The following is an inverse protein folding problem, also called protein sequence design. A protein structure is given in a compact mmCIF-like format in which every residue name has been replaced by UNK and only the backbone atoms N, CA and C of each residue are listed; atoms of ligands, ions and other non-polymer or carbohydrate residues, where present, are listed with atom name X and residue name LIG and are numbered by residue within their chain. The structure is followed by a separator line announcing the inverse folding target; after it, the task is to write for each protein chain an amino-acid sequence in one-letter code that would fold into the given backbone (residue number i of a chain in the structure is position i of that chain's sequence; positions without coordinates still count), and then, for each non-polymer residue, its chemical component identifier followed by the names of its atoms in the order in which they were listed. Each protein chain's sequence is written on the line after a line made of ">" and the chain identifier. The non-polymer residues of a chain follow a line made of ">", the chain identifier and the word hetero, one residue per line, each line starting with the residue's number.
data_IF_718142791405
#
_entry.id   IF_718142791405
#
_cell.length_a   1.000
_cell.length_b   1.000
_cell.length_c   1.000
_cell.angle_alpha   90.00
_cell.angle_beta   90.00
_cell.angle_gamma   90.00
#
_symmetry.space_group_name_H-M   'P 1'
#
loop_
_entity.id
_entity.type
_entity.pdbx_description
1 polymer ?
#
# COMPACT_ATOMS: atom_id res chain seq x y z
N UNK A 1 -5.64 17.13 12.78
CA UNK A 1 -6.25 16.44 11.49
C UNK A 1 -5.19 15.72 10.56
N UNK A 2 -5.62 14.13 10.37
CA UNK A 2 -4.55 13.37 9.53
C UNK A 2 -3.88 13.78 8.88
N UNK A 3 -2.78 13.96 7.99
CA UNK A 3 -2.46 14.51 6.88
C UNK A 3 -2.38 13.35 5.90
N UNK A 4 -2.96 13.59 4.64
CA UNK A 4 -2.75 12.56 3.72
C UNK A 4 -2.05 12.96 2.58
N UNK A 5 -1.41 12.10 1.61
CA UNK A 5 -0.50 11.50 0.87
C UNK A 5 -0.50 10.81 -0.30
N UNK A 6 -0.34 10.46 -1.33
CA UNK A 6 -0.19 9.76 -2.76
C UNK A 6 0.69 9.46 -2.61
N UNK A 7 1.18 8.33 -2.82
CA UNK A 7 2.55 8.33 -3.65
C UNK A 7 2.10 7.26 -4.72
N UNK A 8 2.63 7.86 -6.23
CA UNK A 8 2.78 7.51 -7.42
C UNK A 8 3.86 6.80 -8.14
N UNK A 9 4.02 5.08 -8.15
CA UNK A 9 5.17 4.39 -8.63
C UNK A 9 5.04 4.08 -9.71
N UNK A 10 5.69 3.49 -10.61
CA UNK A 10 5.82 3.43 -11.93
C UNK A 10 4.98 2.63 -12.94
N UNK A 11 3.87 1.38 -12.12
CA UNK A 11 3.77 0.42 -12.66
C UNK A 11 2.06 1.75 -13.52
N UNK A 12 2.03 1.64 -14.24
CA UNK A 12 0.89 2.19 -14.97
C UNK A 12 -0.45 1.96 -14.75
N UNK A 13 -1.44 2.89 -14.41
CA UNK A 13 -2.82 2.72 -13.50
C UNK A 13 -3.49 3.63 -14.46
N UNK A 14 -4.78 3.15 -14.00
CA UNK A 14 -6.27 3.22 -15.21
C UNK A 14 -6.77 4.65 -14.23
N UNK A 15 -7.61 5.13 -14.64
CA UNK A 15 -8.66 6.50 -14.28
C UNK A 15 -9.36 6.10 -12.84
N UNK A 16 -9.53 4.57 -12.96
CA UNK A 16 -10.35 4.24 -11.74
C UNK A 16 -9.56 4.68 -10.54
N UNK A 17 -8.39 4.35 -10.32
CA UNK A 17 -8.13 4.49 -9.25
C UNK A 17 -7.93 6.23 -8.84
N UNK A 18 -8.42 7.34 -8.81
CA UNK A 18 -9.11 8.60 -9.20
C UNK A 18 -9.53 8.32 -7.57
N UNK A 19 -10.40 7.28 -7.65
CA UNK A 19 -11.31 6.71 -6.44
C UNK A 19 -10.61 7.16 -4.63
N UNK A 20 -8.84 6.81 -4.49
CA UNK A 20 -8.64 6.63 -3.73
C UNK A 20 -7.46 7.97 -3.40
N UNK A 21 -7.30 9.14 -4.48
CA UNK A 21 -7.05 10.42 -4.38
C UNK A 21 -8.15 11.20 -3.89
N UNK A 22 -8.13 12.25 -2.47
CA UNK A 22 -8.81 13.26 -2.02
C UNK A 22 -8.33 14.97 -2.62
N UNK A 23 -9.16 15.37 -2.63
CA UNK A 23 -8.85 16.71 -2.61
C UNK A 23 -7.85 17.38 -1.79
N UNK A 24 -6.90 18.00 -1.59
CA UNK A 24 -6.02 18.44 -0.62
C UNK A 24 -4.53 17.14 0.01
N UNK A 25 -4.49 16.25 -1.06
CA UNK A 25 -3.61 15.13 -1.09
C UNK A 25 -2.46 15.80 -1.60
N UNK A 26 -1.14 15.46 -0.52
CA UNK A 26 0.05 15.66 -0.81
C UNK A 26 0.43 14.78 -1.93
N UNK A 27 0.85 14.89 -3.15
CA UNK A 27 1.23 13.95 -4.32
C UNK A 27 2.47 13.78 -4.88
N UNK A 28 3.24 12.97 -4.40
CA UNK A 28 4.65 12.15 -4.75
C UNK A 28 4.58 11.23 -5.62
N UNK A 29 4.86 11.76 -7.16
CA UNK A 29 5.55 10.65 -8.39
C UNK A 29 7.34 10.69 -7.96
N UNK A 30 7.06 8.94 -7.85
CA UNK A 30 8.44 8.09 -7.89
C UNK A 30 9.06 7.66 -9.55
N UNK A 31 10.09 8.90 -10.27
CA UNK A 31 10.70 7.47 -11.16
C UNK A 31 9.47 7.64 -12.07
N UNK A 32 9.03 6.81 -12.89
CA UNK A 32 8.12 7.27 -13.86
C UNK A 32 6.51 7.21 -13.35
N UNK A 33 6.30 7.21 -12.26
CA UNK A 33 4.90 7.90 -11.33
C UNK A 33 4.22 9.04 -12.35
N UNK A 34 5.30 9.76 -12.37
CA UNK A 34 4.58 11.29 -13.09
C UNK A 34 3.91 10.98 -14.29
N UNK A 35 4.00 9.70 -15.14
CA UNK A 35 3.24 9.79 -16.13
C UNK A 35 1.50 9.13 -15.71
N UNK A 36 1.80 8.49 -14.78
CA UNK A 36 0.44 8.09 -13.47
C UNK A 36 -0.04 9.64 -12.97
N UNK A 37 0.78 10.37 -12.93
CA UNK A 37 -0.16 11.72 -12.71
C UNK A 37 -0.85 11.80 -13.52
N UNK A 38 0.31 12.60 -14.48
CA UNK A 38 -0.74 12.66 -15.39
C UNK A 38 -1.89 12.03 -16.36
N UNK A 39 -2.10 10.56 -16.16
CA UNK A 39 -2.95 9.80 -16.52
C UNK A 39 -4.20 10.13 -15.97
N UNK A 40 -3.70 10.46 -14.32
CA UNK A 40 -4.88 10.59 -13.22
C UNK A 40 -5.79 11.88 -13.23
N UNK A 41 -5.04 12.90 -13.92
CA UNK A 41 -4.77 14.63 -13.96
C UNK A 41 -4.91 15.25 -12.92
N UNK A 42 -3.78 14.90 -12.29
CA UNK A 42 -3.03 15.10 -11.31
C UNK A 42 -1.85 15.70 -10.90
N UNK A 43 -1.81 17.13 -10.22
CA UNK A 43 -0.68 17.59 -10.39
C UNK A 43 0.48 17.07 -9.14
N UNK A 44 1.74 16.57 -9.64
CA UNK A 44 2.73 16.18 -7.95
C UNK A 44 2.86 17.55 -7.46
N UNK A 45 2.84 17.28 -6.53
CA UNK A 45 3.53 18.20 -5.00
C UNK A 45 5.05 18.36 -5.06
N UNK A 46 5.57 17.29 -5.30
CA UNK A 46 7.03 16.36 -5.09
C UNK A 46 7.18 15.46 -6.36
N UNK A 47 8.70 15.37 -7.19
CA UNK A 47 8.81 14.30 -7.93
C UNK A 47 10.60 13.91 -7.37
N UNK A 48 10.38 13.00 -7.36
CA UNK A 48 11.31 11.51 -6.75
C UNK A 48 11.85 10.61 -7.29
N UNK A 49 13.74 10.87 -8.08
CA UNK A 49 13.43 9.72 -8.92
C UNK A 49 15.26 10.01 -8.70
N UNK A 50 15.71 8.97 -10.05
CA UNK A 50 17.08 9.45 -10.22
C UNK A 50 17.16 9.36 -12.24
N UNK A 51 15.66 9.03 -12.65
CA UNK A 51 15.28 9.22 -14.06
C UNK A 51 16.06 8.04 -14.84
N UNK A 52 16.48 6.79 -14.37
CA UNK A 52 17.52 5.94 -15.28
C UNK A 52 15.76 5.28 -16.13
N UNK A 53 15.25 5.05 -15.62
CA UNK A 53 13.84 4.23 -16.34
C UNK A 53 13.36 5.52 -17.20
N UNK A 54 13.46 6.36 -17.08
CA UNK A 54 12.38 7.78 -18.13
C UNK A 54 13.15 9.10 -17.76
N UNK A 55 13.01 9.76 -19.26
CA UNK A 55 13.20 11.21 -18.95
C UNK A 55 12.77 12.23 -17.92
N UNK A 56 13.60 13.13 -17.10
CA UNK A 56 13.22 13.78 -16.37
C UNK A 56 12.28 14.51 -16.58
N UNK A 57 10.78 14.74 -15.61
CA UNK A 57 10.33 15.80 -16.88
C UNK A 57 10.62 16.74 -16.62
N UNK A 58 10.19 17.76 -17.60
CA UNK A 58 9.99 19.77 -17.64
C UNK A 58 9.09 19.73 -17.14
N UNK A 59 9.04 20.49 -15.99
CA UNK A 59 8.11 20.21 -14.82
C UNK A 59 8.79 21.91 -14.03
N UNK A 60 8.05 22.76 -13.06
CA UNK A 60 8.11 23.69 -12.29
C UNK A 60 7.92 22.84 -11.19
N UNK A 61 7.47 21.99 -10.98
CA UNK A 61 7.18 21.01 -9.36
C UNK A 61 8.62 21.07 -8.76
N UNK A 62 8.68 20.64 -7.51
CA UNK A 62 9.48 20.35 -6.36
C UNK A 62 10.44 19.08 -6.99
N UNK A 63 11.60 18.74 -7.81
CA UNK A 63 12.36 17.41 -7.88
C UNK A 63 13.37 17.17 -7.00
N UNK A 64 13.49 15.88 -6.15
CA UNK A 64 14.40 15.51 -5.79
C UNK A 64 15.26 14.32 -6.52
N UNK A 65 16.11 15.06 -7.32
CA UNK A 65 17.08 14.28 -8.06
C UNK A 65 17.89 12.69 -7.13
N UNK A 66 17.74 11.33 -7.29
CA UNK A 66 18.49 10.68 -6.45
C UNK A 66 19.77 9.93 -6.89
N UNK A 67 20.99 9.85 -6.69
CA UNK A 67 21.85 9.21 -6.87
C UNK A 67 22.06 8.00 -7.39
N UNK A 68 22.38 7.42 -8.89
CA UNK A 68 21.80 6.02 -9.38
C UNK A 68 22.50 4.87 -8.62
N UNK A 69 23.48 5.46 -7.49
CA UNK A 69 24.25 4.48 -6.72
C UNK A 69 23.55 5.00 -5.41
N UNK A 70 22.32 4.43 -4.71
CA UNK A 70 21.97 4.52 -3.47
C UNK A 70 21.11 3.09 -2.79
N UNK A 71 21.21 3.33 -1.78
CA UNK A 71 20.81 1.85 -0.84
C UNK A 71 18.42 1.84 -0.84
N UNK A 72 18.36 3.23 -1.09
CA UNK A 72 16.91 3.29 -1.14
C UNK A 72 15.86 3.22 -2.65
N UNK A 73 15.42 2.14 -2.96
CA UNK A 73 14.06 2.61 -4.09
C UNK A 73 13.35 4.03 -3.86
N UNK A 74 13.41 4.65 -5.40
CA UNK A 74 12.69 6.11 -5.12
C UNK A 74 10.93 5.93 -3.72
N UNK A 75 10.59 4.84 -4.33
CA UNK A 75 9.18 4.68 -3.42
C UNK A 75 9.80 4.69 -1.74
N UNK A 76 10.82 3.78 -1.68
CA UNK A 76 11.07 4.14 -0.26
C UNK A 76 11.58 5.32 0.45
N UNK A 77 12.38 5.88 -0.34
CA UNK A 77 12.62 7.51 -0.41
C UNK A 77 11.73 8.64 -0.23
N UNK A 78 10.73 8.22 -0.74
CA UNK A 78 9.24 9.09 -0.81
C UNK A 78 8.91 8.73 0.63
N UNK A 79 8.58 7.88 0.81
CA UNK A 79 8.45 7.25 2.02
C UNK A 79 8.87 7.52 3.15
N UNK A 80 10.15 7.30 3.57
CA UNK A 80 10.65 8.20 4.42
C UNK A 80 10.81 9.85 4.82
N UNK A 81 10.59 10.32 3.36
CA UNK A 81 10.31 11.89 3.48
C UNK A 81 9.03 11.78 3.83
N UNK A 82 8.25 11.66 3.70
CA UNK A 82 6.75 11.75 4.01
C UNK A 82 6.04 11.64 5.66
N UNK A 83 7.39 10.52 6.05
CA UNK A 83 7.05 10.06 7.20
C UNK A 83 7.64 10.82 8.01
N UNK A 84 9.02 11.49 7.70
CA UNK A 84 9.66 12.90 8.26
C UNK A 84 8.88 13.90 8.93
N UNK A 85 7.87 14.33 7.56
CA UNK A 85 7.34 15.31 7.33
C UNK A 85 5.43 15.21 8.32
N UNK A 86 5.46 14.37 8.55
CA UNK A 86 4.30 14.10 9.47
C UNK A 86 3.06 13.68 8.54
N UNK A 87 2.79 13.14 7.18
CA UNK A 87 2.27 12.43 7.21
C UNK A 87 1.79 11.37 7.66
N UNK A 88 0.28 11.19 7.92
CA UNK A 88 -0.15 9.72 9.33
C UNK A 88 -0.86 8.59 8.03
N UNK A 89 -1.24 9.21 6.57
CA UNK A 89 -2.22 8.09 6.09
C UNK A 89 -1.47 8.51 4.42
N UNK A 90 -1.13 7.13 4.11
CA UNK A 90 -0.32 6.91 2.85
C UNK A 90 -0.64 5.93 2.03
N UNK A 91 -1.39 6.55 0.27
CA UNK A 91 -2.23 5.61 -0.13
C UNK A 91 -1.25 5.15 -1.33
N UNK A 92 -0.23 4.31 -1.94
CA UNK A 92 0.40 4.14 -2.98
C UNK A 92 -0.26 3.56 -4.44
N UNK A 93 -0.27 3.95 -5.36
CA UNK A 93 -1.10 3.46 -6.63
C UNK A 93 0.40 3.23 -7.41
N UNK A 94 0.21 2.50 -8.70
CA UNK A 94 1.05 2.15 -9.40
C UNK A 94 2.31 1.48 -8.26
N UNK A 95 1.89 0.68 -7.65
CA UNK A 95 3.05 0.48 -7.03
C UNK A 95 2.91 -1.52 -7.06
N UNK A 96 2.00 -1.90 -7.43
CA UNK A 96 1.38 -3.57 -7.61
C UNK A 96 1.80 -3.86 -8.74
N UNK A 97 1.80 -4.95 -9.32
CA UNK A 97 1.88 -5.47 -10.40
C UNK A 97 3.39 -5.29 -11.38
N UNK A 98 3.64 -5.20 -12.74
CA UNK A 98 4.06 -4.81 -13.65
C UNK A 98 5.21 -5.88 -14.06
N UNK A 99 6.19 -5.70 -14.86
CA UNK A 99 7.20 -6.10 -15.02
C UNK A 99 8.09 -6.93 -14.46
N UNK A 100 8.07 -6.18 -13.27
CA UNK A 100 9.31 -6.28 -12.08
C UNK A 100 8.92 -6.76 -10.65
N UNK A 101 8.96 -7.89 -10.85
CA UNK A 101 8.88 -8.71 -9.39
C UNK A 101 9.13 -8.00 -7.90
N UNK A 102 10.00 -8.06 -8.11
CA UNK A 102 11.25 -7.29 -7.30
C UNK A 102 10.73 -6.04 -6.97
N UNK A 103 10.27 -5.08 -7.61
CA UNK A 103 9.24 -3.69 -7.10
C UNK A 103 8.23 -3.98 -6.49
N UNK A 104 7.20 -4.56 -6.87
CA UNK A 104 5.76 -5.16 -6.23
C UNK A 104 6.61 -5.66 -4.56
N UNK A 105 7.20 -6.49 -4.65
CA UNK A 105 7.97 -6.58 -2.96
C UNK A 105 8.66 -6.15 -2.16
N UNK A 106 9.57 -4.93 -2.68
CA UNK A 106 9.75 -3.84 -2.61
C UNK A 106 8.91 -2.79 -2.26
N UNK A 107 8.08 -2.53 -2.52
CA UNK A 107 6.44 -1.61 -2.21
C UNK A 107 5.54 -2.35 -1.22
N UNK A 108 5.86 -3.73 -0.89
CA UNK A 108 5.65 -4.28 0.34
C UNK A 108 5.99 -3.92 1.28
N UNK A 109 7.33 -3.62 1.26
CA UNK A 109 7.79 -4.11 2.55
C UNK A 109 8.26 -2.61 3.18
N UNK A 110 7.87 -1.46 1.99
CA UNK A 110 7.81 -0.01 2.43
C UNK A 110 6.39 -0.01 3.01
N UNK A 111 5.62 -0.33 2.37
CA UNK A 111 4.14 -0.56 3.04
C UNK A 111 4.38 -1.02 4.44
N UNK A 112 4.89 -2.00 4.89
CA UNK A 112 5.34 -2.36 6.32
C UNK A 112 6.06 -1.53 7.09
N UNK A 113 7.10 -0.78 6.38
CA UNK A 113 7.89 0.00 7.25
C UNK A 113 7.27 1.06 7.53
N UNK A 114 6.37 1.58 7.28
CA UNK A 114 5.09 3.47 7.34
C UNK A 114 4.27 2.41 7.91
N UNK A 115 4.05 1.26 7.97
CA UNK A 115 2.87 0.69 9.18
C UNK A 115 3.13 0.74 10.36
N UNK A 116 4.63 0.02 10.82
CA UNK A 116 5.37 -0.18 11.51
C UNK A 116 5.83 1.05 12.30
N UNK A 117 5.70 2.38 11.51
CA UNK A 117 5.84 3.91 12.11
C UNK A 117 4.79 4.71 12.25
N UNK A 118 3.77 3.77 12.43
CA UNK A 118 2.33 4.32 13.02
C UNK A 118 1.40 4.67 11.86
N UNK A 119 1.29 4.89 10.36
CA UNK A 119 1.11 5.25 9.42
C UNK A 119 -0.09 4.25 9.23
N UNK A 120 -1.57 4.87 8.70
CA UNK A 120 -2.27 4.35 8.29
C UNK A 120 -2.01 4.20 6.47
N UNK A 121 -1.79 2.67 5.73
CA UNK A 121 -1.38 2.48 4.68
C UNK A 121 -2.03 1.79 3.80
N UNK A 122 -2.34 2.03 2.48
CA UNK A 122 -2.94 1.46 1.87
C UNK A 122 -2.10 1.24 0.44
N UNK A 123 -1.92 0.26 -0.06
CA UNK A 123 -1.75 -0.31 -1.97
C UNK A 123 -2.71 -0.44 -2.69
N UNK A 124 -3.05 0.14 -3.50
CA UNK A 124 -4.05 -0.32 -4.51
C UNK A 124 -3.19 -0.17 -5.97
N UNK A 125 -4.40 -1.16 -6.61
CA UNK A 125 -4.73 -1.57 -8.29
C UNK A 125 -6.54 -1.52 -7.95
N UNK A 126 -6.28 -1.89 -9.49
CA UNK A 126 -7.72 -1.82 -10.12
C UNK A 126 -8.18 -3.28 -9.35
N UNK A 127 -7.66 -4.16 -8.78
CA UNK A 127 -8.62 -5.14 -8.55
C UNK A 127 -8.05 -5.61 -6.83
N UNK A 128 -7.14 -5.03 -6.44
CA UNK A 128 -7.20 -4.97 -5.00
C UNK A 128 -6.25 -4.47 -3.91
N UNK A 129 -6.96 -4.20 -2.78
CA UNK A 129 -6.68 -3.28 -1.95
C UNK A 129 -5.68 -4.12 -0.77
N UNK A 130 -4.51 -3.47 -0.28
CA UNK A 130 -3.66 -3.87 0.44
C UNK A 130 -3.61 -3.04 1.73
N UNK A 131 -3.77 -3.61 2.89
CA UNK A 131 -3.79 -3.26 4.24
C UNK A 131 -2.78 -3.93 5.39
N UNK A 132 -2.04 -2.82 6.27
CA UNK A 132 -1.35 -3.74 6.97
C UNK A 132 -2.20 -3.92 8.43
N UNK A 133 -1.91 -5.34 8.96
CA UNK A 133 -2.82 -4.73 10.80
C UNK A 133 -1.32 -5.26 11.39
N UNK A 134 -1.52 -4.31 12.27
CA UNK A 134 -0.78 -3.77 12.96
C UNK A 134 -0.81 -4.19 14.65
N UNK A 135 0.07 -4.94 15.56
CA UNK A 135 -0.39 -5.13 16.90
C UNK A 135 -0.97 -3.82 17.48
N UNK A 136 -1.79 -4.35 18.65
CA UNK A 136 -2.59 -2.77 19.15
C UNK A 136 -3.55 -2.08 18.55
N UNK A 137 -3.63 -2.25 17.13
CA UNK A 137 -4.89 -1.52 16.28
C UNK A 137 -6.12 -2.55 15.95
N UNK A 138 -6.55 -2.26 16.09
CA UNK A 138 -7.96 -3.22 15.13
C UNK A 138 -8.36 -2.28 13.35
N UNK A 139 -8.08 -3.43 12.63
CA UNK A 139 -8.56 -3.10 11.21
C UNK A 139 -10.02 -3.88 11.05
N UNK A 140 -10.88 -2.69 10.47
CA UNK A 140 -12.44 -2.84 10.06
C UNK A 140 -12.44 -2.48 8.64
N UNK A 141 -12.48 -3.55 7.79
CA UNK A 141 -12.80 -3.61 6.18
C UNK A 141 -14.17 -3.73 5.71
N UNK A 142 -14.55 -3.26 5.17
CA UNK A 142 -16.37 -2.66 4.43
C UNK A 142 -16.17 -4.03 3.41
N UNK A 143 -17.22 -4.49 3.50
CA UNK A 143 -16.95 -5.58 2.39
C UNK A 143 -17.42 -5.19 1.25
N UNK A 144 -18.17 -4.15 0.77
CA UNK A 144 -18.32 -3.94 -0.62
C UNK A 144 -18.38 -4.49 -1.61
N UNK A 145 -17.50 -4.50 -2.82
CA UNK A 145 -17.42 -5.20 -4.21
C UNK A 145 -16.19 -6.49 -4.23
N UNK A 146 -15.71 -6.37 -2.74
CA UNK A 146 -14.53 -7.55 -2.33
C UNK A 146 -15.22 -8.65 -2.31
N UNK A 147 -14.49 -10.12 -3.26
CA UNK A 147 -14.66 -11.51 -2.99
C UNK A 147 -14.16 -11.87 -2.15
N UNK A 148 -12.90 -11.58 -1.69
CA UNK A 148 -11.63 -12.44 -0.99
C UNK A 148 -11.28 -11.52 -0.22
N UNK A 149 -10.94 -11.83 1.30
CA UNK A 149 -9.76 -10.97 1.98
C UNK A 149 -8.81 -12.56 2.54
N UNK A 150 -8.04 -11.98 2.35
CA UNK A 150 -6.74 -12.89 2.83
C UNK A 150 -5.91 -12.30 3.38
N UNK A 151 -5.46 -12.82 4.65
CA UNK A 151 -3.98 -12.46 5.66
C UNK A 151 -3.09 -12.86 5.69
N UNK A 152 -1.72 -12.86 5.27
CA UNK A 152 -0.37 -13.14 5.32
C UNK A 152 0.37 -12.47 6.77
N UNK A 153 1.67 -13.18 7.20
CA UNK A 153 2.11 -12.71 7.96
C UNK A 153 3.78 -12.69 7.44
N UNK A 154 3.85 -10.84 8.10
CA UNK A 154 5.28 -10.54 7.07
C UNK A 154 6.41 -10.88 7.57
N UNK A 155 6.32 -10.79 8.77
CA UNK A 155 7.26 -11.21 9.75
C UNK A 155 7.78 -12.28 10.81
N UNK A 156 7.47 -13.43 9.40
CA UNK A 156 7.93 -15.05 9.65
C UNK A 156 6.44 -15.33 10.55
N UNK A 157 6.17 -14.56 12.02
CA UNK A 157 4.39 -15.00 12.42
C UNK A 157 3.82 -13.86 12.81
N UNK A 158 2.58 -14.67 12.64
CA UNK A 158 1.63 -13.75 13.87
C UNK A 158 0.59 -14.06 15.12
N UNK A 159 0.88 -13.65 16.04
CA UNK A 159 0.39 -14.31 17.41
C UNK A 159 -1.17 -13.57 17.54
N UNK A 160 -1.72 -14.00 18.31
CA UNK A 160 -3.31 -13.70 18.83
C UNK A 160 -4.38 -13.32 17.57
N UNK A 161 -3.95 -13.74 16.63
CA UNK A 161 -5.22 -13.73 15.70
C UNK A 161 -6.41 -13.63 15.48
N UNK A 162 -7.31 -12.69 15.28
CA UNK A 162 -9.02 -12.89 15.55
C UNK A 162 -9.33 -12.15 14.16
N UNK A 163 -10.10 -12.82 13.40
CA UNK A 163 -10.84 -12.70 12.33
C UNK A 163 -12.37 -13.05 12.67
N UNK A 164 -12.81 -11.64 12.10
CA UNK A 164 -14.39 -12.04 12.55
C UNK A 164 -15.14 -10.86 11.30
N UNK A 165 -16.47 -11.49 10.91
CA UNK A 165 -17.29 -11.02 9.96
C UNK A 165 -16.88 -11.76 8.47
N UNK A 166 -16.28 -13.38 9.11
CA UNK A 166 -15.42 -13.67 7.81
C UNK A 166 -15.71 -15.25 7.75
N UNK A 167 -15.80 -15.72 6.72
CA UNK A 167 -16.44 -17.53 6.51
C UNK A 167 -15.74 -18.48 7.62
N UNK A 168 -14.20 -18.09 7.07
CA UNK A 168 -13.31 -19.08 8.59
C UNK A 168 -13.24 -17.73 9.26
N UNK A 169 -13.36 -17.66 10.17
CA UNK A 169 -13.55 -16.67 11.46
C UNK A 169 -11.77 -17.45 12.50
N UNK A 170 -11.19 -16.62 12.97
CA UNK A 170 -10.35 -17.02 14.02
C UNK A 170 -10.51 -16.13 15.14
N UNK A 171 -9.52 -17.01 16.25
CA UNK A 171 -9.78 -16.52 17.45
C UNK A 171 -8.71 -16.88 18.33
N UNK A 172 -8.01 -15.55 18.51
CA UNK A 172 -6.35 -15.95 19.29
C UNK A 172 -5.75 -16.87 18.38
N UNK A 173 -5.28 -16.92 17.17
CA UNK A 173 -4.57 -17.71 16.50
C UNK A 173 -3.11 -17.62 16.38
N UNK A 174 -2.59 -18.85 15.81
CA UNK A 174 -0.96 -18.15 15.53
C UNK A 174 -1.01 -18.74 14.29
N UNK A 175 -0.22 -17.80 12.99
CA UNK A 175 -0.47 -17.80 11.18
C UNK A 175 1.23 -17.74 11.21
N UNK A 176 1.92 -18.33 10.55
CA UNK A 176 3.02 -18.83 10.10
C UNK A 176 3.45 -18.36 8.38
N UNK A 177 4.31 -17.82 8.31
CA UNK A 177 4.99 -17.39 6.87
C UNK A 177 4.91 -18.63 6.05
N UNK A 178 5.64 -19.84 6.72
CA UNK A 178 5.44 -21.16 5.90
C UNK A 178 4.44 -21.47 5.54
N UNK A 179 2.77 -21.22 6.18
CA UNK A 179 1.73 -21.90 5.90
C UNK A 179 0.86 -21.11 5.49
N UNK A 180 0.20 -21.27 4.39
CA UNK A 180 -1.19 -20.01 3.89
C UNK A 180 -2.26 -20.31 4.41
N UNK A 181 -2.41 -20.23 5.27
CA UNK A 181 -3.56 -20.22 6.40
C UNK A 181 -4.74 -19.21 5.84
N UNK A 182 -4.28 -17.79 5.72
CA UNK A 182 -5.40 -17.37 5.73
C UNK A 182 -5.57 -16.86 4.21
N UNK A 183 -5.79 -17.38 3.35
CA UNK A 183 -5.74 -16.91 1.62
C UNK A 183 -7.02 -17.32 1.33
N UNK A 184 -7.76 -16.36 0.41
CA UNK A 184 -9.27 -16.64 0.05
C UNK A 184 -10.90 -16.90 1.16
N UNK A 185 -10.14 -16.18 2.14
CA UNK A 185 -11.13 -16.11 3.40
C UNK A 185 -12.74 -14.95 2.58
N UNK A 186 -14.10 -15.38 2.81
CA UNK A 186 -14.75 -14.38 2.41
C UNK A 186 -15.72 -13.44 3.61
N UNK A 187 -16.37 -12.13 3.11
CA UNK A 187 -17.48 -11.66 4.35
C UNK A 187 -18.29 -12.41 4.10
N UNK A 188 -18.91 -12.62 5.45
CA UNK A 188 -20.26 -12.95 5.44
C UNK A 188 -20.95 -11.97 6.28
N UNK A 189 -20.29 -11.01 6.69
CA UNK A 189 -21.34 -9.77 7.07
C UNK A 189 -20.76 -8.39 6.25
N UNK A 190 -21.17 -7.15 6.59
CA UNK A 190 -21.39 -5.91 5.78
C UNK A 190 -19.40 -5.66 6.25
N UNK A 191 -18.93 -6.17 7.46
CA UNK A 191 -17.46 -5.85 7.77
C UNK A 191 -16.94 -6.92 8.31
N UNK A 192 -15.34 -6.88 7.99
CA UNK A 192 -14.59 -7.94 9.06
C UNK A 192 -13.92 -6.82 9.86
N UNK A 193 -13.71 -7.57 10.88
CA UNK A 193 -12.66 -6.97 11.94
C UNK A 193 -11.58 -7.89 11.82
N UNK A 194 -10.28 -7.61 12.39
CA UNK A 194 -9.11 -8.15 12.36
C UNK A 194 -7.93 -7.39 13.03
N UNK A 195 -7.65 -8.18 14.03
CA UNK A 195 -6.25 -7.52 14.92
C UNK A 195 -5.16 -8.85 15.50
N UNK A 196 -4.09 -8.35 15.83
CA UNK A 196 -3.44 -9.22 16.24
C UNK A 196 -2.22 -8.38 17.50
N UNK A 197 -2.10 -9.48 18.36
CA UNK A 197 -1.20 -9.16 19.43
C UNK A 197 0.79 -9.76 19.35
N UNK A 198 1.20 -10.15 18.22
CA UNK A 198 2.04 -9.91 17.63
C UNK A 198 2.34 -10.38 16.74
N UNK A 199 3.49 -9.34 16.00
CA UNK A 199 3.81 -9.65 14.19
C UNK A 199 3.01 -8.26 13.23
N UNK A 200 3.46 -8.16 12.27
CA UNK A 200 2.84 -7.70 11.31
C UNK A 200 2.24 -8.50 9.98
N UNK A 201 1.16 -8.23 10.04
CA UNK A 201 0.09 -8.36 8.56
C UNK A 201 0.11 -8.19 7.73
N UNK A 202 -0.09 -8.55 6.45
CA UNK A 202 -0.42 -7.63 4.93
C UNK A 202 -2.04 -8.44 4.74
N UNK A 203 -2.70 -8.24 5.05
CA UNK A 203 -4.38 -7.96 4.52
C UNK A 203 -4.56 -7.40 2.70
N UNK A 204 -5.01 -8.48 2.35
CA UNK A 204 -5.44 -8.51 0.92
C UNK A 204 -7.08 -8.62 0.43
N UNK A 205 -7.43 -7.28 0.06
CA UNK A 205 -8.84 -7.59 -0.29
C UNK A 205 -8.82 -7.61 -1.93
N UNK A 206 -9.62 -8.68 -2.60
CA UNK A 206 -9.74 -9.07 -4.01
C UNK A 206 -11.10 -9.41 -4.36
N UNK A 207 -11.30 -8.55 -5.69
CA UNK A 207 -12.36 -8.82 -6.82
C UNK A 207 -12.02 -9.79 -7.04
N UNK A 208 -13.44 -10.66 -7.70
CA UNK A 208 -13.85 -11.47 -8.48
C UNK A 208 -13.05 -11.33 -10.00
N UNK A 209 -12.47 -12.32 -10.85
CA UNK A 209 -12.87 -12.06 -12.17
C UNK A 209 -13.75 -11.98 -12.52
N UNK A 210 -14.95 -11.36 -13.17
CA UNK A 210 -16.20 -11.04 -13.95
C UNK A 210 -15.26 -11.39 -14.90
#
# INVERSE_FOLDING_TARGET
>A
MSRRAVILSAVPVSTALCRYVQPGDFVVACDAGYRNAERLDLRPDLIVGDFDSAPQPKTEHETIVLPHVKDDTDTQYAAHWLLEHGYDEITLLGALGGARLEHTLANLATGLYLAKNGVNVLLANERSELWYLVPGRELILQRRDWKYLSLFPMEGRLTGVCIRGAFYPLENAVMTADYPLGVSNEFIADTAQLQCSGGCGLVVLTRDDA
#
